data_IF_233373636412
#
_entry.id   IF_233373636412
#
_cell.length_a   1.000
_cell.length_b   1.000
_cell.length_c   1.000
_cell.angle_alpha   90.00
_cell.angle_beta   90.00
_cell.angle_gamma   90.00
#
_symmetry.space_group_name_H-M   'P 1'
#
loop_
_entity.id
_entity.type
_entity.pdbx_description
1 polymer ?
#
# COMPACT_ATOMS: atom_id res chain seq x y z
N UNK A 1 17.42 -6.16 -16.56
CA UNK A 1 17.52 -6.62 -15.03
C UNK A 1 15.61 -6.18 -14.86
N UNK A 2 15.24 -7.13 -14.11
CA UNK A 2 13.51 -6.76 -13.97
C UNK A 2 13.99 -5.71 -12.49
N UNK A 3 13.18 -4.42 -12.65
CA UNK A 3 13.12 -3.63 -11.39
C UNK A 3 11.77 -4.11 -10.78
N UNK A 4 12.21 -4.37 -9.30
CA UNK A 4 11.64 -4.97 -8.09
C UNK A 4 11.07 -3.41 -7.15
N UNK A 5 9.52 -3.25 -6.87
CA UNK A 5 9.03 -2.09 -5.90
C UNK A 5 8.47 -3.74 -4.92
N UNK A 6 8.87 -3.20 -3.30
CA UNK A 6 8.03 -4.26 -2.48
C UNK A 6 7.26 -3.20 -1.70
N UNK A 7 5.95 -3.60 -1.39
CA UNK A 7 4.92 -2.72 -1.50
C UNK A 7 3.91 -3.90 0.16
N UNK A 8 3.74 -2.88 1.34
CA UNK A 8 3.49 -3.61 2.65
C UNK A 8 2.19 -3.17 3.43
N UNK A 9 0.80 -4.43 3.20
CA UNK A 9 -0.05 -3.57 3.84
C UNK A 9 -0.48 -4.71 5.28
N UNK A 10 -0.51 -3.65 6.36
CA UNK A 10 -0.17 -4.50 7.45
C UNK A 10 -1.17 -3.71 8.15
N UNK A 11 -1.49 -4.55 9.88
CA UNK A 11 -2.38 -3.54 10.72
C UNK A 11 -1.11 -2.92 11.62
N UNK A 12 -0.28 -3.29 11.77
CA UNK A 12 1.31 -2.37 12.38
C UNK A 12 2.43 -2.58 11.65
N UNK A 13 3.20 -1.24 11.89
CA UNK A 13 4.00 -1.09 11.14
C UNK A 13 4.90 -2.25 11.23
N UNK A 14 5.25 -2.97 10.38
CA UNK A 14 6.09 -4.73 10.41
C UNK A 14 7.81 -3.66 10.60
N UNK A 15 8.18 -4.97 11.35
CA UNK A 15 9.99 -4.75 11.20
C UNK A 15 10.10 -5.13 10.51
N UNK A 16 9.84 -6.12 9.27
CA UNK A 16 10.37 -6.68 8.08
C UNK A 16 10.65 -5.56 7.20
N UNK A 17 10.62 -4.53 7.45
CA UNK A 17 11.08 -3.67 5.91
C UNK A 17 12.53 -3.10 5.66
N UNK A 18 13.58 -3.59 6.65
CA UNK A 18 14.61 -3.43 6.84
C UNK A 18 15.24 -4.43 6.30
N UNK A 19 15.11 -5.90 6.33
CA UNK A 19 14.84 -6.91 6.07
C UNK A 19 14.68 -7.14 4.38
N UNK A 20 13.92 -6.13 3.84
CA UNK A 20 13.71 -5.84 2.04
C UNK A 20 14.23 -5.20 1.72
N UNK A 21 14.75 -4.10 2.03
CA UNK A 21 15.62 -3.45 1.78
C UNK A 21 17.17 -3.67 1.57
N UNK A 22 17.14 -4.10 2.65
CA UNK A 22 18.83 -5.00 2.34
C UNK A 22 18.99 -6.01 1.79
N UNK A 23 18.00 -6.94 0.87
CA UNK A 23 18.00 -8.22 0.67
C UNK A 23 17.44 -7.70 -1.19
N UNK A 24 16.95 -6.32 -1.56
CA UNK A 24 16.42 -6.28 -2.62
C UNK A 24 17.44 -4.66 -3.17
N UNK A 25 18.65 -4.41 -2.29
CA UNK A 25 19.42 -2.73 -2.72
C UNK A 25 17.92 -1.82 -2.92
N UNK A 26 17.21 -1.45 -2.14
CA UNK A 26 16.16 -0.26 -2.85
C UNK A 26 15.86 0.12 -1.08
N UNK A 27 15.53 1.30 -1.43
CA UNK A 27 15.08 2.03 -0.47
C UNK A 27 13.80 2.56 -0.34
N UNK A 28 12.97 2.06 0.41
CA UNK A 28 11.57 2.20 0.90
C UNK A 28 10.97 3.14 1.57
N UNK A 29 10.17 3.91 1.33
CA UNK A 29 9.78 4.73 1.95
C UNK A 29 8.63 4.58 2.81
N UNK A 30 7.90 5.87 3.75
CA UNK A 30 6.75 5.77 4.46
C UNK A 30 5.27 4.84 3.87
N UNK A 31 5.78 5.57 2.73
CA UNK A 31 4.42 5.04 1.76
C UNK A 31 4.70 4.36 0.69
N UNK A 32 5.54 3.32 1.47
CA UNK A 32 5.61 1.44 0.83
C UNK A 32 4.86 0.60 1.94
N UNK A 33 4.69 1.58 3.34
CA UNK A 33 3.86 0.78 4.31
C UNK A 33 2.36 1.51 4.19
N UNK A 34 0.86 0.67 4.02
CA UNK A 34 -0.47 1.33 4.48
C UNK A 34 -0.60 0.49 5.49
N UNK A 35 -1.61 1.19 6.41
CA UNK A 35 -2.44 0.22 7.01
C UNK A 35 -3.94 0.45 6.86
N UNK A 36 -4.95 -0.57 7.13
CA UNK A 36 -6.10 -0.48 7.36
C UNK A 36 -6.23 1.04 8.31
N UNK A 37 -5.95 1.09 8.91
CA UNK A 37 -6.21 2.57 9.80
C UNK A 37 -6.30 3.75 8.70
N UNK A 38 -4.76 4.10 8.22
CA UNK A 38 -4.29 5.18 7.41
C UNK A 38 -5.94 4.78 5.93
N UNK A 39 -6.60 3.84 6.01
CA UNK A 39 -7.07 3.40 4.34
C UNK A 39 -8.15 4.16 4.74
N UNK A 40 -9.34 3.75 6.17
CA UNK A 40 -10.06 4.72 6.92
C UNK A 40 -10.08 5.59 7.39
N UNK A 41 -8.61 5.86 7.39
CA UNK A 41 -8.85 7.94 7.98
C UNK A 41 -9.15 8.36 6.68
N UNK A 42 -8.59 7.97 5.32
CA UNK A 42 -8.75 8.84 4.27
C UNK A 42 -9.84 8.54 3.69
N UNK A 43 -10.65 7.27 3.75
CA UNK A 43 -12.50 7.39 3.46
C UNK A 43 -12.65 8.37 4.21
N UNK A 44 -13.19 8.23 5.56
CA UNK A 44 -13.64 8.88 6.23
C UNK A 44 -13.76 10.39 6.06
N UNK A 45 -12.38 11.42 5.44
CA UNK A 45 -12.27 12.57 5.54
C UNK A 45 -12.67 12.68 3.95
N UNK A 46 -12.77 11.76 3.02
CA UNK A 46 -13.32 11.77 1.70
C UNK A 46 -15.17 12.21 1.87
N UNK A 47 -15.50 10.93 2.56
CA UNK A 47 -16.94 11.07 3.20
C UNK A 47 -17.34 12.25 3.82
N UNK A 48 -16.67 12.96 4.87
CA UNK A 48 -16.95 14.10 5.34
C UNK A 48 -17.07 15.43 4.17
N UNK A 49 -16.17 15.22 3.25
CA UNK A 49 -16.39 16.13 2.32
C UNK A 49 -17.37 16.39 1.45
N UNK A 50 -17.94 15.13 1.70
CA UNK A 50 -19.29 14.58 0.55
C UNK A 50 -18.67 13.92 -0.34
N UNK A 51 -17.40 13.93 -0.95
CA UNK A 51 -17.08 12.90 -2.24
C UNK A 51 -17.63 11.41 -2.43
N UNK A 52 -18.83 11.17 -1.85
CA UNK A 52 -19.18 9.68 -2.00
C UNK A 52 -20.83 9.94 -2.00
N UNK A 53 -20.80 11.06 -1.82
CA UNK A 53 -22.63 11.00 -1.85
C UNK A 53 -23.75 10.50 -1.34
N UNK A 54 -23.41 9.85 0.01
CA UNK A 54 -23.94 8.70 0.58
C UNK A 54 -23.74 7.18 -0.60
N UNK A 55 -22.77 6.81 -1.28
CA UNK A 55 -23.01 5.77 -1.79
C UNK A 55 -22.21 3.79 -0.70
N UNK A 56 -22.28 3.40 -1.20
CA UNK A 56 -22.25 2.07 -1.08
C UNK A 56 -20.34 2.17 0.29
N UNK A 57 -19.80 1.70 0.87
CA UNK A 57 -18.88 2.01 1.76
C UNK A 57 -17.44 0.89 0.74
N UNK A 58 -18.30 -0.50 0.48
CA UNK A 58 -17.02 -1.36 0.20
C UNK A 58 -16.25 -1.06 -1.05
N UNK A 59 -17.13 -0.58 -2.42
CA UNK A 59 -16.35 -0.91 -3.61
C UNK A 59 -15.09 1.10 -2.68
N UNK A 60 -14.94 1.41 -1.97
CA UNK A 60 -14.84 2.66 -1.97
C UNK A 60 -13.25 2.31 -1.09
N UNK A 61 -13.21 1.25 0.05
CA UNK A 61 -12.26 0.18 0.12
C UNK A 61 -11.37 -0.37 -0.67
N UNK A 62 -12.16 -0.73 -1.68
CA UNK A 62 -11.50 -1.92 -2.47
C UNK A 62 -10.65 -0.86 -3.54
N UNK A 63 -11.15 0.42 -3.83
CA UNK A 63 -10.74 1.02 -4.83
C UNK A 63 -9.51 1.91 -3.90
N UNK A 64 -9.56 1.94 -2.80
CA UNK A 64 -8.70 3.00 -2.15
C UNK A 64 -7.14 2.18 -1.71
N UNK A 65 -7.33 0.49 -1.55
CA UNK A 65 -6.39 -0.12 -1.60
C UNK A 65 -5.50 -0.37 -2.95
N UNK A 66 -6.09 -0.06 -4.35
CA UNK A 66 -5.77 -0.24 -5.47
C UNK A 66 -5.23 1.40 -6.09
N UNK A 67 -5.42 1.98 -5.80
CA UNK A 67 -5.15 3.72 -5.76
C UNK A 67 -4.06 3.63 -5.20
N UNK A 68 -3.72 3.46 -3.80
CA UNK A 68 -2.76 3.25 -3.47
C UNK A 68 -1.33 2.09 -3.95
N UNK A 69 -1.70 1.13 -4.32
CA UNK A 69 -0.64 0.28 -4.99
C UNK A 69 0.01 0.70 -6.08
N UNK A 70 -0.87 1.22 -7.13
CA UNK A 70 -1.13 1.96 -8.46
C UNK A 70 0.34 2.98 -8.21
N UNK A 71 -0.07 4.29 -7.10
CA UNK A 71 0.44 5.31 -6.68
C UNK A 71 2.13 4.73 -6.38
N UNK A 72 2.11 4.20 -5.29
CA UNK A 72 3.51 3.62 -4.72
C UNK A 72 4.37 3.00 -6.10
N UNK A 73 3.51 2.32 -6.77
CA UNK A 73 3.85 1.08 -8.10
C UNK A 73 5.01 2.23 -8.89
N UNK A 74 4.71 3.98 -9.06
CA UNK A 74 5.13 4.76 -9.85
C UNK A 74 6.19 5.12 -8.88
N UNK A 75 6.54 5.15 -7.92
CA UNK A 75 7.79 5.86 -6.69
C UNK A 75 8.84 4.82 -7.42
N UNK A 76 10.40 5.85 -7.70
CA UNK A 76 11.22 4.90 -7.88
C UNK A 76 11.63 4.40 -6.44
N UNK A 77 12.30 3.37 -6.47
CA UNK A 77 13.00 2.90 -5.03
C UNK A 77 14.36 2.28 -5.58
N UNK A 78 15.10 2.17 -6.63
CA UNK A 78 16.49 1.72 -6.94
C UNK A 78 17.32 2.86 -7.36
N UNK A 79 16.64 4.06 -6.84
CA UNK A 79 17.75 5.33 -7.82
C UNK A 79 17.72 5.80 -8.84
N UNK A 80 16.90 5.23 -10.18
CA UNK A 80 16.78 5.01 -11.95
C UNK A 80 15.30 5.51 -11.66
N UNK A 81 15.23 6.55 -12.75
CA UNK A 81 14.00 7.42 -13.01
C UNK A 81 13.22 6.25 -13.78
N UNK A 82 11.74 6.16 -13.57
CA UNK A 82 10.94 5.77 -13.80
C UNK A 82 10.19 4.04 -13.24
N UNK A 83 9.14 3.74 -13.43
CA UNK A 83 8.26 3.00 -12.61
C UNK A 83 8.82 1.53 -12.61
N UNK A 84 9.02 0.73 -11.40
CA UNK A 84 9.25 -0.50 -11.50
C UNK A 84 8.02 -1.55 -12.15
N UNK A 85 9.48 -2.58 -12.73
CA UNK A 85 8.57 -3.72 -13.46
C UNK A 85 7.49 -4.35 -12.94
N UNK A 86 7.75 -5.08 -11.64
CA UNK A 86 7.23 -5.87 -10.93
C UNK A 86 7.16 -5.21 -9.36
N UNK A 87 6.07 -5.31 -8.87
CA UNK A 87 5.58 -4.65 -7.72
C UNK A 87 5.00 -6.05 -6.52
N UNK A 88 5.62 -6.54 -5.68
CA UNK A 88 5.50 -7.15 -4.61
C UNK A 88 4.71 -6.59 -4.01
N UNK A 89 3.45 -7.31 -3.47
CA UNK A 89 2.68 -7.24 -2.31
C UNK A 89 2.86 -8.16 -0.99
N UNK A 90 3.77 -7.41 -0.13
CA UNK A 90 2.90 -8.36 1.44
C UNK A 90 1.34 -8.08 1.49
N UNK A 91 0.93 -9.09 2.09
CA UNK A 91 0.01 -8.79 3.26
C UNK A 91 0.48 -9.49 4.56
N UNK A 92 0.43 -8.35 5.62
CA UNK A 92 0.89 -8.70 6.85
C UNK A 92 -0.58 -9.32 7.74
N UNK A 93 -0.24 -10.24 8.60
CA UNK A 93 -0.90 -10.27 9.72
C UNK A 93 -1.80 -12.00 9.27
N UNK A 94 -2.90 -12.58 10.23
CA UNK A 94 -3.21 -13.81 9.71
C UNK A 94 -4.62 -13.05 9.07
N UNK A 95 -5.32 -14.26 8.16
CA UNK A 95 -6.43 -14.65 7.54
C UNK A 95 -7.13 -14.66 8.79
N UNK A 96 -8.02 -14.33 9.34
CA UNK A 96 -9.40 -14.70 9.98
C UNK A 96 -10.48 -14.91 8.93
N UNK A 97 -10.96 -15.74 8.99
CA UNK A 97 -12.38 -16.56 8.26
C UNK A 97 -13.15 -16.32 9.30
N UNK A 98 -13.90 -15.92 9.63
CA UNK A 98 -15.10 -16.27 9.98
C UNK A 98 -16.02 -17.24 9.37
N UNK A 99 -15.53 -18.44 10.09
CA UNK A 99 -16.52 -19.66 8.98
C UNK A 99 -17.87 -19.81 9.47
#
# INVERSE_FOLDING_TARGET
MARFLFSMMVEKVDLDLDNYERFLDVTLTRDNNITIGKIYESLLDKERRGDYLGKTVVPHITNAIKTWIESVSLIPVDGKEGPADVCVIKLGGTVVSDS
#
